data_IF_439308641684
#
_entry.id   IF_439308641684
#
_cell.length_a   1.000
_cell.length_b   1.000
_cell.length_c   1.000
_cell.angle_alpha   90.00
_cell.angle_beta   90.00
_cell.angle_gamma   90.00
#
_symmetry.space_group_name_H-M   'P 1'
#
loop_
_entity.id
_entity.type
_entity.pdbx_description
1 polymer ?
#
# COMPACT_ATOMS: atom_id res chain seq x y z
N UNK A 1 2.19 3.46 -27.62
CA UNK A 1 0.73 3.21 -27.61
C UNK A 1 0.94 3.03 -25.46
N UNK A 2 -0.10 3.96 -24.87
CA UNK A 2 0.09 3.83 -23.58
C UNK A 2 -0.15 2.32 -23.02
N UNK A 3 0.51 2.23 -21.71
CA UNK A 3 0.58 0.98 -21.33
C UNK A 3 -0.72 1.24 -20.27
N UNK A 4 -1.78 0.14 -19.99
CA UNK A 4 -2.83 0.22 -19.29
C UNK A 4 -2.51 -0.40 -18.03
N UNK A 5 -2.19 0.28 -16.77
CA UNK A 5 -2.56 -0.86 -15.25
C UNK A 5 -2.96 -0.69 -14.47
N UNK A 6 -3.67 -1.73 -13.55
CA UNK A 6 -4.33 -1.62 -12.39
C UNK A 6 -4.19 -1.75 -11.26
N UNK A 7 -4.78 -1.00 -10.24
CA UNK A 7 -4.16 -1.01 -8.89
C UNK A 7 -5.03 -1.59 -7.97
N UNK A 8 -4.80 -2.50 -6.88
CA UNK A 8 -6.02 -2.56 -5.97
C UNK A 8 -5.60 -1.97 -4.24
N UNK A 9 -6.55 -1.25 -3.61
CA UNK A 9 -6.60 -1.15 -1.91
C UNK A 9 -4.72 -0.52 -1.52
N UNK A 10 -4.58 0.22 -1.41
CA UNK A 10 -5.99 1.36 -0.33
C UNK A 10 -5.98 2.71 -0.87
N UNK A 11 -7.14 3.20 -1.42
CA UNK A 11 -7.66 3.87 -2.13
C UNK A 11 -7.01 5.46 -1.83
N UNK A 12 -7.03 5.85 -0.71
CA UNK A 12 -7.38 7.07 -0.05
C UNK A 12 -5.14 7.00 -0.58
N UNK A 13 -4.39 6.23 0.25
CA UNK A 13 -3.03 6.89 -0.46
C UNK A 13 -2.79 7.31 -1.84
N UNK A 14 -3.69 6.70 -2.72
CA UNK A 14 -3.10 6.69 -4.27
C UNK A 14 -3.71 8.33 -4.76
N UNK A 15 -4.57 8.26 -4.08
CA UNK A 15 -5.27 9.83 -4.38
C UNK A 15 -4.52 10.64 -3.50
N UNK A 16 -4.65 10.95 -2.53
CA UNK A 16 -4.07 11.95 -1.48
C UNK A 16 -2.75 12.37 -1.84
N UNK A 17 -1.80 11.34 -2.32
CA UNK A 17 -0.36 11.12 -2.93
C UNK A 17 -0.42 11.62 -4.39
N UNK A 18 -1.24 11.31 -5.56
CA UNK A 18 -0.88 11.24 -6.59
C UNK A 18 -0.66 10.13 -7.07
N UNK A 19 -0.08 9.18 -6.59
CA UNK A 19 0.90 8.06 -6.45
C UNK A 19 0.18 6.76 -6.83
N UNK A 20 0.15 5.47 -7.67
CA UNK A 20 0.05 4.12 -7.57
C UNK A 20 1.38 3.29 -7.18
N UNK A 21 0.82 2.89 -6.17
CA UNK A 21 2.18 1.62 -5.59
C UNK A 21 1.78 0.36 -5.51
N UNK A 22 2.63 -0.72 -5.55
CA UNK A 22 2.71 -2.09 -5.56
C UNK A 22 3.66 -2.79 -4.70
N UNK A 23 3.69 -3.79 -4.07
CA UNK A 23 4.41 -5.00 -3.51
C UNK A 23 4.60 -6.15 -4.21
N UNK A 24 5.39 -6.45 -3.99
CA UNK A 24 5.95 -7.96 -4.62
C UNK A 24 6.85 -8.05 -5.55
N UNK A 25 7.31 -9.33 -6.03
CA UNK A 25 8.91 -9.01 -7.04
C UNK A 25 8.31 -8.90 -8.21
N UNK A 26 7.33 -9.66 -8.74
CA UNK A 26 6.36 -9.50 -10.22
C UNK A 26 6.34 -8.17 -10.53
N UNK A 27 5.11 -7.44 -9.39
CA UNK A 27 4.32 -6.51 -9.81
C UNK A 27 5.37 -5.24 -9.70
N UNK A 28 6.58 -5.27 -8.70
CA UNK A 28 7.62 -4.36 -8.74
C UNK A 28 8.31 -4.56 -10.34
N UNK A 29 8.40 -5.49 -10.66
CA UNK A 29 9.03 -5.67 -12.49
C UNK A 29 8.52 -4.70 -13.20
N UNK A 30 6.89 -5.15 -13.27
CA UNK A 30 5.65 -4.47 -13.97
C UNK A 30 6.19 -3.23 -13.83
N UNK A 31 6.00 -2.46 -12.91
CA UNK A 31 6.23 -1.43 -12.56
C UNK A 31 6.80 -0.03 -13.22
N UNK A 32 8.17 -1.13 -13.19
CA UNK A 32 9.67 -0.83 -13.97
C UNK A 32 9.04 -0.47 -15.43
N UNK A 33 8.20 -0.89 -16.13
CA UNK A 33 8.04 -0.75 -17.34
C UNK A 33 6.74 0.38 -17.78
N UNK A 34 6.14 1.64 -16.47
CA UNK A 34 5.63 2.19 -16.57
C UNK A 34 6.03 3.40 -17.30
N UNK A 35 5.55 4.05 -18.66
CA UNK A 35 6.47 5.34 -19.01
C UNK A 35 5.32 6.45 -18.91
N UNK A 36 5.97 7.28 -19.37
CA UNK A 36 5.24 8.89 -18.77
C UNK A 36 3.96 8.98 -20.28
N UNK A 37 3.02 9.19 -19.83
CA UNK A 37 1.69 8.92 -20.12
C UNK A 37 0.77 7.98 -20.41
N UNK A 38 1.52 6.73 -19.82
CA UNK A 38 0.77 5.39 -19.49
C UNK A 38 -0.61 5.65 -18.77
N UNK A 39 -1.90 5.17 -18.97
CA UNK A 39 -2.58 5.15 -18.06
C UNK A 39 -2.89 4.20 -16.81
N UNK A 40 -3.34 4.19 -15.87
CA UNK A 40 -3.30 3.94 -14.58
C UNK A 40 -5.00 3.57 -14.60
N UNK A 41 -5.57 2.51 -14.15
CA UNK A 41 -7.20 2.64 -13.82
C UNK A 41 -7.15 1.82 -12.71
N UNK A 42 -7.56 2.26 -11.50
CA UNK A 42 -8.24 1.79 -10.55
C UNK A 42 -9.02 1.67 -10.35
N UNK A 43 -9.19 -0.21 -9.59
CA UNK A 43 -10.19 -1.05 -10.39
C UNK A 43 -10.94 -1.17 -8.78
N UNK A 44 -12.66 -1.48 -8.37
CA UNK A 44 -12.93 -2.33 -7.22
C UNK A 44 -13.30 -3.25 -7.60
N UNK A 45 -12.99 -4.96 -7.29
CA UNK A 45 -13.67 -6.13 -7.50
C UNK A 45 -13.10 -5.88 -8.81
N UNK A 46 -14.11 -6.94 -9.72
CA UNK A 46 -13.62 -7.48 -11.02
C UNK A 46 -14.90 -6.48 -12.38
N UNK A 47 -15.15 -5.58 -11.71
CA UNK A 47 -16.47 -4.99 -12.37
C UNK A 47 -16.67 -3.50 -12.00
N UNK A 48 -15.80 -2.70 -11.60
CA UNK A 48 -16.30 -1.34 -11.08
C UNK A 48 -14.86 -0.72 -11.51
N UNK A 49 -14.30 0.30 -12.45
CA UNK A 49 -13.64 1.34 -12.27
C UNK A 49 -13.21 2.61 -11.11
N UNK A 50 -13.02 2.52 -10.91
CA UNK A 50 -12.87 3.47 -9.52
C UNK A 50 -12.43 4.93 -9.51
N UNK A 51 -11.60 4.82 -10.57
CA UNK A 51 -10.75 6.40 -10.93
C UNK A 51 -9.72 5.73 -12.57
N UNK A 52 -9.59 6.75 -12.88
CA UNK A 52 -8.09 6.47 -14.15
C UNK A 52 -7.65 7.60 -14.14
N UNK A 53 -6.52 7.23 -14.57
CA UNK A 53 -4.93 8.42 -14.45
C UNK A 53 -4.10 8.58 -15.58
N UNK A 54 -3.35 9.45 -15.41
CA UNK A 54 -2.31 9.58 -16.29
C UNK A 54 -1.06 9.24 -15.93
N UNK A 55 -0.20 9.01 -16.31
CA UNK A 55 1.08 9.29 -15.53
C UNK A 55 2.09 10.10 -15.81
N UNK A 56 2.45 11.20 -14.54
CA UNK A 56 2.90 12.07 -15.31
C UNK A 56 3.97 12.13 -14.61
N UNK A 57 5.39 12.93 -14.72
CA UNK A 57 6.65 13.52 -13.93
C UNK A 57 6.66 14.30 -13.11
N UNK A 58 7.37 13.78 -11.89
CA UNK A 58 7.17 15.14 -10.86
C UNK A 58 8.45 15.06 -10.27
N UNK A 59 9.22 16.25 -9.96
CA UNK A 59 10.66 16.31 -10.11
C UNK A 59 11.69 15.65 -10.47
N UNK A 60 11.37 15.22 -11.85
CA UNK A 60 12.26 14.55 -12.64
C UNK A 60 12.29 12.87 -12.83
N UNK A 61 11.05 12.36 -11.95
CA UNK A 61 10.39 11.46 -11.82
C UNK A 61 9.14 10.83 -12.10
N UNK A 62 9.37 9.73 -12.98
CA UNK A 62 7.75 9.16 -12.86
C UNK A 62 7.52 7.74 -12.23
N UNK A 63 8.72 7.33 -11.87
CA UNK A 63 8.40 5.60 -11.38
C UNK A 63 9.90 5.96 -10.58
N UNK A 64 9.93 5.14 -9.51
CA UNK A 64 10.66 4.03 -8.82
C UNK A 64 10.38 3.34 -7.55
N UNK A 65 11.48 2.79 -7.15
CA UNK A 65 10.87 1.88 -6.36
C UNK A 65 12.40 1.24 -5.32
N UNK A 66 11.52 1.40 -4.17
CA UNK A 66 12.16 1.52 -2.85
C UNK A 66 12.90 2.74 -2.43
N UNK A 67 13.00 3.77 -3.09
CA UNK A 67 13.20 5.37 -3.00
C UNK A 67 12.51 6.22 -1.67
N UNK A 68 11.62 5.66 -1.77
CA UNK A 68 10.58 6.03 -1.11
C UNK A 68 9.99 5.02 0.07
N UNK A 69 10.88 5.48 1.05
CA UNK A 69 11.06 4.35 2.66
C UNK A 69 9.65 4.30 3.11
N UNK A 70 9.05 5.01 3.08
CA UNK A 70 7.53 5.52 3.82
C UNK A 70 6.75 3.96 2.56
N UNK A 71 7.14 3.91 2.05
CA UNK A 71 6.41 2.82 1.01
C UNK A 71 6.85 1.74 1.17
N UNK A 72 7.73 1.21 2.36
CA UNK A 72 8.04 -0.45 2.19
C UNK A 72 7.34 -0.77 4.04
N UNK A 73 6.33 0.36 4.58
CA UNK A 73 5.38 -0.53 5.24
C UNK A 73 4.21 0.30 5.48
N UNK A 74 3.77 0.19 4.34
CA UNK A 74 2.23 0.60 4.14
C UNK A 74 1.44 -0.25 4.54
N UNK A 75 0.47 -0.06 6.09
CA UNK A 75 -0.46 -1.04 6.98
C UNK A 75 0.75 -2.48 7.05
N UNK A 76 2.19 -3.06 7.22
CA UNK A 76 2.55 -3.72 7.58
C UNK A 76 3.13 -4.31 6.11
N UNK A 77 2.76 -4.01 5.17
CA UNK A 77 3.09 -4.16 3.43
C UNK A 77 4.67 -3.35 2.84
N UNK A 78 5.57 -4.53 2.23
CA UNK A 78 6.64 -3.68 1.56
C UNK A 78 6.21 -3.19 0.19
N UNK A 79 5.15 -1.87 -0.12
CA UNK A 79 4.85 -1.46 -1.73
C UNK A 79 5.77 -0.66 -2.40
N UNK A 80 7.25 -0.86 -2.50
CA UNK A 80 8.10 -0.04 -2.29
C UNK A 80 8.11 0.89 -4.08
N UNK A 81 7.52 -0.28 -4.90
CA UNK A 81 7.39 0.20 -6.49
C UNK A 81 6.43 1.03 -6.28
N UNK A 82 6.82 2.19 -6.67
CA UNK A 82 5.49 2.96 -7.39
C UNK A 82 5.38 3.73 -9.06
N UNK A 83 4.49 4.85 -9.22
CA UNK A 83 4.66 5.85 -10.18
C UNK A 83 3.56 7.12 -9.54
N UNK A 84 4.31 7.98 -10.16
CA UNK A 84 2.95 9.54 -10.36
C UNK A 84 2.18 9.48 -10.90
N UNK A 85 1.18 9.32 -10.56
CA UNK A 85 -0.81 9.61 -11.75
C UNK A 85 -1.21 10.76 -11.29
N UNK A 86 -1.84 11.46 -12.25
CA UNK A 86 -2.94 12.77 -11.50
C UNK A 86 -3.97 11.69 -11.85
N UNK A 87 -4.65 11.94 -11.02
CA UNK A 87 -6.35 10.58 -10.89
C UNK A 87 -7.48 11.39 -11.32
N UNK A 88 -8.42 11.03 -12.32
CA UNK A 88 -9.45 11.18 -12.54
C UNK A 88 -10.51 10.52 -11.69
N UNK A 89 -11.63 11.31 -10.74
CA UNK A 89 -12.24 10.14 -10.53
C UNK A 89 -13.64 10.63 -10.48
N UNK A 90 -14.75 9.52 -11.28
CA UNK A 90 -15.78 10.18 -10.88
C UNK A 90 -16.75 9.90 -10.17
N UNK A 91 -17.99 10.88 -9.62
CA UNK A 91 -18.65 10.81 -8.84
C UNK A 91 -19.26 9.39 -8.20
N UNK A 92 -19.22 8.20 -8.93
CA UNK A 92 -19.31 6.53 -9.57
C UNK A 92 -18.96 5.96 -9.51
N UNK A 93 -18.56 4.87 -8.89
CA UNK A 93 -17.28 3.98 -9.91
C UNK A 93 -18.25 3.64 -11.53
N UNK A 94 -17.74 3.12 -12.09
CA UNK A 94 -18.44 3.49 -13.40
C UNK A 94 -18.23 1.77 -13.49
N UNK A 95 -19.47 0.98 -14.15
CA UNK A 95 -19.57 -0.39 -13.90
C UNK A 95 -18.92 -0.92 -15.31
N UNK A 96 -17.79 -1.67 -15.51
CA UNK A 96 -17.15 -2.04 -16.34
C UNK A 96 -17.02 -3.42 -16.32
N UNK A 97 -16.50 -4.11 -17.49
CA UNK A 97 -16.44 -5.45 -17.58
C UNK A 97 -14.69 -6.03 -18.02
N UNK A 98 -14.08 -7.00 -17.23
CA UNK A 98 -12.88 -7.26 -18.19
C UNK A 98 -11.59 -7.33 -17.16
N UNK A 99 -11.70 -6.36 -16.12
CA UNK A 99 -10.61 -7.01 -14.64
C UNK A 99 -10.32 -8.09 -14.14
N UNK A 100 -9.41 -8.52 -13.97
CA UNK A 100 -8.86 -9.60 -13.83
C UNK A 100 -9.16 -9.75 -11.76
N UNK A 101 -8.11 -11.04 -11.47
CA UNK A 101 -8.19 -10.57 -9.70
C UNK A 101 -6.62 -10.19 -9.75
N UNK A 102 -5.58 -9.99 -10.24
CA UNK A 102 -4.57 -9.54 -10.65
C UNK A 102 -4.39 -8.03 -9.86
N UNK A 103 -3.38 -8.20 -9.12
CA UNK A 103 -3.14 -6.30 -8.34
C UNK A 103 -2.71 -5.09 -9.20
N UNK A 104 -1.71 -5.96 -10.29
CA UNK A 104 -1.45 -4.79 -11.36
C UNK A 104 -0.99 -5.63 -12.45
N UNK A 105 -1.40 -5.32 -13.80
CA UNK A 105 -1.44 -6.42 -14.84
C UNK A 105 -1.56 -5.10 -16.20
N UNK A 106 -1.21 -5.31 -17.14
CA UNK A 106 -1.22 -4.41 -18.66
C UNK A 106 -2.78 -4.95 -19.00
N UNK A 107 -3.53 -3.56 -19.07
CA UNK A 107 -4.93 -3.90 -19.53
C UNK A 107 -4.96 -3.98 -21.70
N UNK A 108 -5.30 -5.25 -21.95
CA UNK A 108 -5.74 -5.31 -23.66
C UNK A 108 -6.77 -5.01 -23.97
N UNK A 109 -8.13 -5.15 -23.46
CA UNK A 109 -9.25 -4.79 -23.61
C UNK A 109 -9.42 -3.61 -23.94
N UNK A 110 -10.06 -3.53 -25.24
CA UNK A 110 -10.26 -1.81 -26.06
C UNK A 110 -11.28 -1.34 -24.89
N UNK A 111 -11.97 -1.57 -24.84
CA UNK A 111 -13.33 -1.19 -23.97
C UNK A 111 -12.58 -0.48 -22.49
N UNK A 112 -11.71 -1.26 -21.79
CA UNK A 112 -11.51 -0.35 -20.78
C UNK A 112 -10.70 0.71 -21.06
N UNK A 113 -10.29 0.44 -22.02
CA UNK A 113 -8.92 1.86 -22.48
C UNK A 113 -10.34 3.22 -22.62
N UNK A 114 -11.11 3.15 -23.47
CA UNK A 114 -12.52 4.03 -23.92
C UNK A 114 -13.02 4.44 -22.30
N UNK A 115 -13.25 3.53 -21.64
CA UNK A 115 -13.42 3.62 -20.23
C UNK A 115 -13.07 4.76 -19.64
N UNK A 116 -11.85 4.69 -19.45
CA UNK A 116 -10.81 5.24 -18.86
C UNK A 116 -10.36 6.65 -19.66
N UNK A 117 -10.39 6.68 -20.99
CA UNK A 117 -10.15 7.95 -21.77
C UNK A 117 -11.36 8.46 -21.56
N UNK A 118 -12.24 8.46 -21.61
CA UNK A 118 -13.70 8.85 -20.82
C UNK A 118 -14.03 9.57 -19.37
N UNK A 119 -13.36 8.43 -18.36
CA UNK A 119 -13.16 9.03 -17.06
C UNK A 119 -11.87 10.26 -17.31
N UNK A 120 -11.03 10.20 -18.14
CA UNK A 120 -10.09 11.43 -17.93
C UNK A 120 -10.24 12.56 -18.40
N UNK A 121 -11.03 12.57 -19.59
CA UNK A 121 -11.80 14.00 -20.10
C UNK A 121 -13.03 14.34 -19.74
N UNK A 122 -13.99 13.41 -18.60
CA UNK A 122 -14.62 13.86 -18.34
C UNK A 122 -14.64 14.53 -16.56
N UNK A 123 -13.57 14.39 -16.26
CA UNK A 123 -13.65 14.76 -14.81
C UNK A 123 -11.91 15.22 -14.63
N UNK A 124 -12.19 16.25 -14.10
CA UNK A 124 -10.67 17.10 -13.83
C UNK A 124 -9.89 16.64 -12.89
N UNK A 125 -8.60 16.05 -13.26
CA UNK A 125 -7.44 16.23 -12.53
C UNK A 125 -7.81 16.37 -11.03
N UNK A 126 -7.26 15.63 -10.17
CA UNK A 126 -7.65 15.55 -8.53
C UNK A 126 -5.90 16.35 -8.25
N UNK A 127 -6.72 17.64 -7.71
CA UNK A 127 -5.01 18.13 -6.87
C UNK A 127 -4.79 17.35 -6.00
N UNK A 128 -3.16 17.23 -5.73
CA UNK A 128 -2.63 16.11 -4.63
C UNK A 128 -2.78 17.14 -3.21
N UNK A 129 -3.37 16.46 -2.43
CA UNK A 129 -3.64 17.14 -0.90
C UNK A 129 -2.38 17.29 -0.25
N UNK A 130 -1.51 16.53 -0.30
CA UNK A 130 -0.47 15.90 0.44
C UNK A 130 1.07 16.04 -0.17
N UNK A 131 1.97 16.37 0.42
CA UNK A 131 3.36 15.34 0.37
C UNK A 131 3.46 14.26 0.95
N UNK A 132 4.31 12.87 0.00
CA UNK A 132 4.13 11.77 0.71
C UNK A 132 4.25 11.59 2.56
N UNK A 133 4.32 11.08 3.23
CA UNK A 133 5.03 11.15 4.67
C UNK A 133 6.05 10.85 5.05
N UNK A 134 6.78 11.74 5.53
CA UNK A 134 8.13 11.68 6.36
C UNK A 134 8.91 10.39 5.95
N UNK A 135 9.96 9.80 6.69
CA UNK A 135 10.49 8.76 6.75
C UNK A 135 10.20 8.27 7.77
N UNK A 136 10.18 6.88 7.91
CA UNK A 136 9.82 6.14 8.50
C UNK A 136 10.77 5.71 9.78
N UNK A 137 10.76 6.45 11.42
CA UNK A 137 12.02 6.18 12.27
C UNK A 137 11.58 4.85 13.00
N UNK A 138 12.81 3.85 13.10
CA UNK A 138 12.57 3.08 14.34
C UNK A 138 12.13 3.67 15.51
N UNK A 139 11.65 2.91 16.08
CA UNK A 139 10.74 3.41 17.54
C UNK A 139 11.29 2.74 18.53
N UNK A 140 12.47 2.57 19.09
CA UNK A 140 13.51 2.04 20.27
C UNK A 140 12.53 1.70 21.46
N UNK A 141 12.60 0.79 22.39
CA UNK A 141 11.38 0.60 23.46
C UNK A 141 11.31 1.32 24.56
N UNK A 142 12.46 2.21 24.67
CA UNK A 142 12.72 3.02 26.10
C UNK A 142 11.14 4.17 25.21
N UNK A 143 11.10 4.54 24.10
CA UNK A 143 10.41 5.53 23.43
C UNK A 143 8.88 4.90 23.61
N UNK A 144 8.75 3.93 23.39
CA UNK A 144 7.73 3.27 23.30
C UNK A 144 7.47 3.30 24.42
N UNK A 145 8.12 3.17 25.96
CA UNK A 145 7.64 3.00 27.44
C UNK A 145 7.14 4.53 27.91
N UNK A 146 8.05 5.25 27.14
CA UNK A 146 7.74 6.78 27.52
C UNK A 146 6.66 7.03 27.43
N UNK A 147 6.39 6.91 25.62
CA UNK A 147 5.15 7.28 25.37
C UNK A 147 3.88 6.77 26.00
N UNK A 148 3.73 5.55 26.02
CA UNK A 148 2.85 4.80 27.06
C UNK A 148 2.17 5.30 28.31
N UNK A 149 3.09 5.38 28.67
CA UNK A 149 3.52 6.92 30.51
C UNK A 149 2.68 7.89 29.98
N UNK A 150 3.40 8.84 28.72
CA UNK A 150 2.68 9.95 28.56
C UNK A 150 1.05 9.51 28.81
N UNK A 151 0.83 8.89 27.64
CA UNK A 151 -0.57 8.57 27.42
C UNK A 151 -1.26 8.38 28.51
N UNK A 152 -0.94 7.84 29.85
CA UNK A 152 -1.49 7.90 30.94
C UNK A 152 -1.27 6.05 31.21
N UNK A 153 -0.59 5.23 30.73
CA UNK A 153 -0.34 4.23 31.47
C UNK A 153 0.81 3.85 32.17
N UNK A 154 0.83 3.39 33.74
CA UNK A 154 1.35 2.93 34.63
C UNK A 154 2.98 2.25 34.42
N UNK A 155 4.15 2.88 34.81
CA UNK A 155 5.15 2.69 34.25
C UNK A 155 5.28 0.76 33.93
N UNK A 156 5.23 0.27 35.25
CA UNK A 156 5.13 -1.24 35.49
C UNK A 156 4.40 -1.82 34.52
N UNK A 157 3.10 -1.35 33.99
CA UNK A 157 2.32 -1.96 32.53
C UNK A 157 2.96 -1.35 31.99
N UNK A 158 3.41 0.23 31.29
CA UNK A 158 4.14 0.38 30.06
C UNK A 158 5.79 -0.71 29.75
N UNK A 159 6.31 -0.82 30.78
CA UNK A 159 7.49 -1.70 30.86
C UNK A 159 6.77 -3.19 30.65
N UNK A 160 5.99 -3.71 31.04
CA UNK A 160 5.70 -5.18 31.07
C UNK A 160 4.67 -5.36 29.13
N UNK A 161 4.25 -4.22 28.59
CA UNK A 161 3.22 -4.04 27.11
C UNK A 161 4.63 -3.96 26.36
N UNK A 162 5.79 -3.04 27.46
CA UNK A 162 6.74 -3.47 25.66
C UNK A 162 7.97 -4.70 26.04
N UNK A 163 7.97 -5.03 26.95
CA UNK A 163 8.50 -6.34 27.07
C UNK A 163 7.81 -7.27 26.17
N UNK A 164 6.59 -7.42 26.18
CA UNK A 164 5.77 -8.19 25.53
C UNK A 164 5.63 -8.29 24.20
N UNK A 165 6.27 -6.81 23.57
CA UNK A 165 6.17 -6.22 21.92
C UNK A 165 7.37 -6.78 21.65
N UNK A 166 8.37 -7.24 22.82
CA UNK A 166 9.82 -7.66 22.44
C UNK A 166 9.96 -9.62 22.39
N UNK A 167 9.40 -9.97 22.81
CA UNK A 167 8.55 -11.13 22.59
C UNK A 167 8.22 -11.66 21.46
N UNK A 168 7.06 -10.87 21.27
CA UNK A 168 6.72 -10.89 19.62
C UNK A 168 7.27 -10.95 18.44
N UNK A 169 8.12 -9.82 18.90
CA UNK A 169 9.00 -9.16 17.64
C UNK A 169 9.98 -10.28 17.45
N UNK A 170 10.93 -11.34 18.55
CA UNK A 170 11.84 -12.08 18.55
C UNK A 170 11.35 -13.60 17.90
N UNK A 171 9.70 -14.15 18.18
CA UNK A 171 8.82 -15.05 17.87
C UNK A 171 8.44 -14.53 16.13
N UNK A 172 8.58 -13.17 15.99
CA UNK A 172 8.15 -12.80 14.37
C UNK A 172 9.29 -13.48 13.75
N UNK A 173 10.40 -13.04 14.02
CA UNK A 173 12.13 -13.18 12.98
C UNK A 173 12.08 -14.33 13.15
N UNK A 174 11.84 -14.83 13.85
CA UNK A 174 11.84 -16.98 13.97
C UNK A 174 10.76 -17.15 13.09
N UNK A 175 9.70 -16.88 12.91
CA UNK A 175 8.66 -17.79 11.95
C UNK A 175 9.00 -17.09 10.92
N UNK A 176 9.38 -15.57 10.67
CA UNK A 176 9.68 -15.43 9.09
C UNK A 176 11.09 -15.89 8.38
N UNK A 177 11.55 -16.65 9.15
CA UNK A 177 12.99 -17.67 8.58
C UNK A 177 12.53 -18.78 8.21
N UNK A 178 11.67 -19.14 8.73
CA UNK A 178 11.18 -20.93 8.26
C UNK A 178 10.06 -20.89 7.17
N UNK A 179 10.03 -21.51 6.32
CA UNK A 179 8.81 -22.60 5.52
C UNK A 179 7.59 -22.12 6.03
N UNK A 180 6.33 -21.38 5.77
CA UNK A 180 4.90 -21.40 5.48
C UNK A 180 4.50 -22.69 6.10
N UNK A 181 4.82 -23.71 5.86
CA UNK A 181 4.10 -25.64 5.79
C UNK A 181 4.66 -25.97 7.05
N UNK A 182 5.87 -25.19 7.43
CA UNK A 182 6.16 -25.80 9.33
C UNK A 182 5.98 -24.71 10.43
N UNK A 183 5.09 -23.69 9.77
CA UNK A 183 4.52 -22.87 10.59
C UNK A 183 3.22 -22.78 11.17
N UNK A 184 2.67 -23.63 11.81
CA UNK A 184 1.13 -24.05 11.73
C UNK A 184 0.59 -22.52 12.20
N UNK A 185 -0.81 -22.00 11.34
CA UNK A 185 -1.45 -21.12 11.60
C UNK A 185 -1.83 -20.69 13.16
N UNK A 186 -2.67 -21.24 13.86
CA UNK A 186 -3.00 -21.74 15.40
C UNK A 186 -1.51 -21.72 16.22
N UNK A 187 -0.43 -21.96 15.44
CA UNK A 187 0.54 -21.34 16.61
C UNK A 187 1.31 -20.26 16.61
N UNK A 188 0.85 -19.33 15.16
CA UNK A 188 1.20 -18.33 14.91
C UNK A 188 0.13 -17.43 15.53
N UNK A 189 -1.07 -17.14 15.52
CA UNK A 189 -1.93 -16.59 16.24
C UNK A 189 -1.98 -16.87 17.58
N UNK A 190 -1.41 -18.18 18.36
CA UNK A 190 -1.59 -18.46 20.24
C UNK A 190 -0.32 -17.54 20.33
N UNK A 191 0.75 -17.15 19.14
CA UNK A 191 2.39 -16.88 20.07
C UNK A 191 2.32 -15.57 19.60
N UNK A 192 1.78 -14.89 18.66
CA UNK A 192 1.91 -14.11 17.98
C UNK A 192 0.86 -12.88 18.81
N UNK A 193 -0.30 -13.16 18.22
CA UNK A 193 -1.71 -12.19 18.89
C UNK A 193 -2.23 -12.44 20.38
N UNK A 194 -2.01 -13.66 20.45
CA UNK A 194 -2.38 -14.09 22.20
C UNK A 194 -1.65 -13.04 23.18
N UNK A 195 -0.49 -12.99 23.04
CA UNK A 195 0.13 -12.30 23.72
C UNK A 195 -0.19 -10.92 23.98
N UNK A 196 -0.31 -10.30 22.82
CA UNK A 196 -1.00 -8.62 22.64
C UNK A 196 -1.66 -8.44 23.29
N UNK A 197 -2.87 -9.09 22.89
CA UNK A 197 -4.26 -9.09 23.41
C UNK A 197 -3.93 -9.11 25.10
N UNK A 198 -3.89 -9.95 25.65
CA UNK A 198 -3.55 -10.07 27.05
C UNK A 198 -2.57 -8.84 27.85
N UNK A 199 -1.34 -8.57 26.98
CA UNK A 199 -0.71 -7.12 27.60
C UNK A 199 -1.63 -6.03 27.11
N UNK A 200 -2.68 -5.67 26.54
CA UNK A 200 -2.69 -4.70 26.50
C UNK A 200 -4.84 -4.75 27.45
N UNK A 201 -4.66 -5.82 28.03
CA UNK A 201 -5.71 -5.43 29.10
C UNK A 201 -7.04 -6.44 28.39
#
# INVERSE_FOLDING_TARGET
MPLVRVAATTLEYFFRFGIAFVGGKINSELMTEVELGDQVLLKKGRSQLVAAGEVVSRDGKHRGNGDKKWLKDVDGWDLSAYCYVDWHIPAKPVGVEGFTRNTIQRVHKQQLRLDADQVISDFPAQEIIASGPGQTTVVDDDEIVQHLISQGLRPGAAEELTATFNRIRRLARYYHGRRWEDVGEHEARTFLVIPLLLALG
#
